data_IF_979125750828
#
_entry.id   IF_979125750828
#
_cell.length_a   1.000
_cell.length_b   1.000
_cell.length_c   1.000
_cell.angle_alpha   90.00
_cell.angle_beta   90.00
_cell.angle_gamma   90.00
#
_symmetry.space_group_name_H-M   'P 1'
#
loop_
_entity.id
_entity.type
_entity.pdbx_description
1 polymer ?
#
# COMPACT_ATOMS: atom_id res chain seq x y z
N UNK A 1 19.85 -13.56 -14.47
CA UNK A 1 19.38 -12.13 -14.84
C UNK A 1 18.03 -12.46 -13.65
N UNK A 2 16.92 -13.11 -13.63
CA UNK A 2 16.10 -12.85 -13.06
C UNK A 2 15.92 -12.47 -11.89
N UNK A 3 17.38 -12.19 -10.95
CA UNK A 3 17.49 -11.61 -9.60
C UNK A 3 17.45 -10.44 -9.65
N UNK A 4 17.91 -9.63 -10.63
CA UNK A 4 18.07 -8.30 -11.31
C UNK A 4 17.38 -7.77 -11.68
N UNK A 5 16.06 -8.88 -12.40
CA UNK A 5 14.69 -7.85 -12.78
C UNK A 5 13.66 -7.99 -11.52
N UNK A 6 13.88 -8.93 -10.52
CA UNK A 6 12.81 -9.02 -9.17
C UNK A 6 13.71 -7.90 -8.53
N UNK A 7 15.24 -7.39 -8.48
CA UNK A 7 15.29 -5.83 -7.48
C UNK A 7 14.93 -4.51 -8.05
N UNK A 8 15.61 -4.63 -9.77
CA UNK A 8 14.76 -3.44 -10.57
C UNK A 8 13.47 -3.65 -10.29
N UNK A 9 12.38 -4.44 -10.47
CA UNK A 9 11.06 -4.13 -10.60
C UNK A 9 10.41 -4.03 -9.10
N UNK A 10 11.11 -4.23 -7.83
CA UNK A 10 10.91 -3.68 -6.96
C UNK A 10 11.00 -2.60 -6.65
N UNK A 11 12.30 -2.00 -6.22
CA UNK A 11 13.29 -0.93 -6.43
C UNK A 11 12.77 0.55 -7.78
N UNK A 12 12.62 -0.09 -8.88
CA UNK A 12 11.93 0.98 -9.77
C UNK A 12 10.92 1.99 -9.42
N UNK A 13 9.57 1.85 -8.87
CA UNK A 13 8.69 3.12 -8.38
C UNK A 13 9.40 3.97 -7.71
N UNK A 14 10.31 3.50 -6.76
CA UNK A 14 11.37 4.74 -5.40
C UNK A 14 12.38 5.61 -6.54
N UNK A 15 12.83 4.65 -7.34
CA UNK A 15 13.86 5.26 -8.44
C UNK A 15 13.40 6.54 -9.01
N UNK A 16 12.14 6.19 -9.59
CA UNK A 16 11.60 7.62 -10.62
C UNK A 16 10.66 8.37 -9.60
N UNK A 17 10.34 8.27 -8.17
CA UNK A 17 9.48 8.83 -7.57
C UNK A 17 10.95 9.78 -7.40
N UNK A 18 11.83 9.55 -6.85
CA UNK A 18 12.99 10.34 -6.36
C UNK A 18 13.41 11.26 -7.58
N UNK A 19 13.84 10.60 -8.84
CA UNK A 19 14.11 11.26 -9.81
C UNK A 19 13.02 12.25 -10.21
N UNK A 20 11.81 12.03 -9.96
CA UNK A 20 10.49 12.91 -10.46
C UNK A 20 10.83 14.07 -9.43
N UNK A 21 11.06 13.71 -8.24
CA UNK A 21 11.03 14.60 -7.19
C UNK A 21 12.29 15.46 -7.09
N UNK A 22 13.61 15.31 -7.53
CA UNK A 22 14.91 15.84 -8.07
C UNK A 22 14.44 16.53 -9.24
N UNK A 23 13.73 16.45 -10.28
CA UNK A 23 13.76 17.20 -11.35
C UNK A 23 12.31 18.63 -11.08
N UNK A 24 11.62 17.85 -10.37
CA UNK A 24 10.37 18.79 -9.87
C UNK A 24 11.37 20.29 -8.98
N UNK A 25 12.20 19.56 -7.62
CA UNK A 25 13.23 20.86 -7.24
C UNK A 25 14.07 21.51 -8.16
N UNK A 26 14.55 20.82 -8.98
CA UNK A 26 15.82 21.97 -10.17
C UNK A 26 14.46 22.78 -10.47
N UNK A 27 13.81 22.15 -11.29
CA UNK A 27 12.57 22.72 -12.08
C UNK A 27 12.28 24.10 -10.92
N UNK A 28 12.13 23.91 -9.92
CA UNK A 28 11.15 24.49 -9.05
C UNK A 28 12.07 25.79 -8.43
N UNK A 29 13.19 25.28 -8.14
CA UNK A 29 14.38 26.53 -8.23
C UNK A 29 14.85 27.11 -9.20
N UNK A 30 15.42 26.80 -10.82
CA UNK A 30 15.28 27.71 -11.59
C UNK A 30 14.11 28.62 -11.93
N UNK A 31 12.78 27.77 -11.71
CA UNK A 31 11.66 28.91 -12.19
C UNK A 31 11.13 29.93 -11.40
N UNK A 32 11.75 29.60 -9.47
CA UNK A 32 11.88 30.82 -8.42
C UNK A 32 13.07 31.50 -8.67
N UNK A 33 13.52 31.77 -9.42
CA UNK A 33 15.45 32.32 -9.54
C UNK A 33 14.78 33.26 -10.71
N UNK A 34 13.86 32.83 -11.83
CA UNK A 34 13.92 33.40 -13.08
C UNK A 34 12.58 33.92 -12.96
N UNK A 35 11.68 33.48 -12.64
CA UNK A 35 9.80 34.64 -12.25
C UNK A 35 9.93 34.95 -11.29
N UNK A 36 9.65 34.12 -10.48
CA UNK A 36 8.38 34.10 -8.74
C UNK A 36 9.04 33.26 -7.78
N UNK A 37 9.30 33.63 -6.54
CA UNK A 37 10.10 32.57 -5.48
C UNK A 37 8.72 31.58 -5.95
N UNK A 38 7.30 31.96 -5.14
CA UNK A 38 5.77 31.17 -5.79
C UNK A 38 6.08 29.66 -6.06
N UNK A 39 6.79 29.57 -7.45
CA UNK A 39 7.22 28.33 -7.47
C UNK A 39 7.78 27.43 -7.21
N UNK A 40 8.65 27.42 -5.94
CA UNK A 40 9.53 26.76 -5.61
C UNK A 40 8.05 25.81 -4.15
N UNK A 41 7.20 26.88 -4.22
CA UNK A 41 6.45 26.69 -3.42
C UNK A 41 5.09 25.37 -3.77
N UNK A 42 4.57 25.64 -5.30
CA UNK A 42 4.33 24.83 -5.86
C UNK A 42 5.06 23.60 -6.46
N UNK A 43 6.15 23.58 -6.54
CA UNK A 43 6.95 22.49 -6.62
C UNK A 43 7.24 21.83 -5.38
N UNK A 44 7.11 22.30 -4.20
CA UNK A 44 6.77 21.88 -3.02
C UNK A 44 5.92 20.76 -2.82
N UNK A 45 4.84 21.69 -2.95
CA UNK A 45 3.69 20.55 -2.92
C UNK A 45 3.57 19.08 -4.15
N UNK A 46 3.90 19.37 -5.24
CA UNK A 46 3.82 18.63 -6.48
C UNK A 46 5.08 17.35 -5.57
N UNK A 47 6.42 17.81 -5.07
CA UNK A 47 6.86 17.26 -4.19
C UNK A 47 6.66 15.80 -3.04
N UNK A 48 5.87 16.46 -2.22
CA UNK A 48 4.66 16.22 -1.21
C UNK A 48 3.99 14.79 -1.94
N UNK A 49 3.17 15.53 -3.19
CA UNK A 49 2.26 14.57 -3.73
C UNK A 49 2.61 13.13 -3.73
N UNK A 50 3.78 13.26 -4.77
CA UNK A 50 4.65 11.94 -5.23
C UNK A 50 5.41 11.06 -3.80
N UNK A 51 5.52 11.73 -2.72
CA UNK A 51 6.11 11.07 -1.47
C UNK A 51 4.78 10.63 -1.22
N UNK A 52 3.70 11.12 -0.80
CA UNK A 52 2.51 10.33 -0.84
C UNK A 52 1.92 9.28 -1.47
N UNK A 53 1.97 9.19 -2.79
CA UNK A 53 1.68 8.32 -3.51
C UNK A 53 2.22 6.95 -3.30
N UNK A 54 3.88 7.34 -3.11
CA UNK A 54 5.09 6.29 -3.25
C UNK A 54 4.86 5.55 -1.97
N UNK A 55 4.43 6.24 -0.19
CA UNK A 55 4.38 5.80 0.83
C UNK A 55 2.84 4.65 0.44
N UNK A 56 1.72 4.87 -0.16
CA UNK A 56 0.79 4.84 -0.30
C UNK A 56 0.95 3.53 -1.24
N UNK A 57 1.58 3.12 -2.09
CA UNK A 57 2.20 2.12 -2.61
C UNK A 57 2.60 1.23 -2.14
N UNK A 58 3.75 1.56 -0.97
CA UNK A 58 4.56 0.58 0.20
C UNK A 58 3.76 -0.29 0.89
N UNK A 59 2.16 0.42 1.71
CA UNK A 59 1.69 0.62 3.01
C UNK A 59 0.92 -0.70 1.89
N UNK A 60 0.87 -1.28 1.16
CA UNK A 60 -0.19 -2.62 0.83
C UNK A 60 0.57 -3.29 0.42
N UNK A 61 1.81 -3.65 0.31
CA UNK A 61 3.26 -4.57 0.18
C UNK A 61 2.92 -4.89 1.74
N UNK A 62 3.63 -3.64 3.13
CA UNK A 62 3.69 -4.24 4.16
C UNK A 62 3.03 -4.52 5.18
N UNK A 63 1.35 -4.49 4.44
CA UNK A 63 -0.02 -4.88 5.49
C UNK A 63 -0.44 -6.29 4.74
N UNK A 64 0.10 -6.81 3.70
CA UNK A 64 0.05 -8.74 2.80
C UNK A 64 1.13 -9.13 3.81
N UNK A 65 2.03 -8.26 4.27
CA UNK A 65 3.30 -9.03 4.79
C UNK A 65 3.20 -9.74 6.17
N UNK A 66 2.04 -8.13 6.86
CA UNK A 66 1.64 -8.80 8.03
C UNK A 66 0.65 -9.43 8.49
N UNK A 67 -0.05 -9.49 7.48
CA UNK A 67 -1.17 -10.47 7.34
C UNK A 67 -0.52 -11.93 7.24
N UNK A 68 0.15 -12.19 5.91
CA UNK A 68 1.30 -13.50 5.83
C UNK A 68 1.90 -13.75 7.40
N UNK A 69 2.14 -12.86 8.19
CA UNK A 69 3.02 -12.84 8.69
C UNK A 69 1.94 -13.83 10.38
N UNK A 70 0.82 -13.21 10.70
CA UNK A 70 -0.12 -13.38 11.23
C UNK A 70 -0.66 -14.88 11.36
N UNK A 71 -0.85 -15.02 10.31
CA UNK A 71 -1.09 -16.22 10.26
C UNK A 71 -0.17 -17.45 10.03
N UNK A 72 0.98 -17.28 9.59
CA UNK A 72 2.62 -18.51 10.05
C UNK A 72 2.54 -18.23 11.74
N UNK A 73 1.87 -17.87 12.20
CA UNK A 73 2.37 -17.43 13.59
C UNK A 73 1.29 -17.69 14.28
N UNK A 74 -0.22 -17.51 14.27
CA UNK A 74 -1.35 -17.83 14.57
C UNK A 74 -2.32 -18.49 13.93
N UNK A 75 -1.98 -18.93 13.16
CA UNK A 75 -3.08 -20.08 12.66
C UNK A 75 -2.86 -21.48 13.10
N UNK A 76 -2.01 -21.77 13.76
CA UNK A 76 -1.48 -23.42 13.52
C UNK A 76 -2.71 -23.56 15.22
N UNK A 77 -2.48 -22.27 16.06
CA UNK A 77 -3.92 -22.32 17.16
C UNK A 77 -4.90 -22.29 17.05
N UNK A 78 -5.33 -21.79 16.55
CA UNK A 78 -7.20 -21.28 15.84
C UNK A 78 -7.10 -23.00 14.82
N UNK A 79 -6.27 -23.34 14.25
CA UNK A 79 -6.90 -24.57 13.44
C UNK A 79 -6.16 -25.47 14.33
N UNK A 80 -5.38 -25.79 14.95
CA UNK A 80 -5.78 -26.45 16.60
C UNK A 80 -6.97 -26.80 17.17
N UNK A 81 -7.26 -25.28 17.93
CA UNK A 81 -8.87 -24.95 18.07
C UNK A 81 -10.19 -25.79 17.61
N UNK A 82 -10.19 -25.60 16.44
CA UNK A 82 -11.05 -25.64 15.52
C UNK A 82 -11.37 -27.17 15.01
N UNK A 83 -10.31 -28.16 14.80
CA UNK A 83 -10.08 -29.39 14.77
C UNK A 83 -10.35 -30.16 16.38
N UNK A 84 -10.07 -29.93 16.92
CA UNK A 84 -10.23 -30.54 18.24
C UNK A 84 -12.19 -30.08 18.53
N UNK A 85 -12.52 -29.11 18.12
CA UNK A 85 -14.54 -28.78 17.74
C UNK A 85 -14.60 -29.81 17.08
N UNK A 86 -14.14 -30.27 15.97
CA UNK A 86 -14.46 -30.92 15.00
C UNK A 86 -14.67 -32.40 15.45
N UNK A 87 -13.53 -32.59 16.29
CA UNK A 87 -13.20 -34.04 16.82
C UNK A 87 -13.88 -34.55 18.03
N UNK A 88 -14.91 -33.39 18.59
CA UNK A 88 -15.93 -33.30 19.98
C UNK A 88 -17.27 -33.94 18.85
N UNK A 89 -17.31 -33.34 18.16
CA UNK A 89 -18.47 -33.57 16.85
C UNK A 89 -18.68 -34.92 15.95
N UNK A 90 -17.46 -35.19 15.42
CA UNK A 90 -17.36 -35.73 14.72
C UNK A 90 -16.68 -37.13 15.17
N UNK A 91 -16.25 -37.16 16.27
CA UNK A 91 -15.21 -38.02 16.24
C UNK A 91 -14.01 -38.22 15.77
N UNK A 92 -12.89 -38.83 16.35
CA UNK A 92 -11.43 -38.69 16.08
C UNK A 92 -11.07 -38.83 14.47
N UNK A 93 -9.96 -37.85 14.03
CA UNK A 93 -9.67 -37.60 12.68
C UNK A 93 -8.71 -38.62 12.47
N UNK A 94 -8.57 -39.59 11.43
CA UNK A 94 -6.99 -39.66 10.76
C UNK A 94 -6.18 -38.34 10.33
N UNK A 95 -4.60 -38.75 10.49
CA UNK A 95 -3.99 -37.99 10.94
C UNK A 95 -3.73 -37.36 9.27
N UNK A 96 -4.02 -37.94 8.40
CA UNK A 96 -4.24 -37.61 6.92
C UNK A 96 -4.98 -36.67 6.53
N UNK A 97 -6.32 -36.66 7.29
CA UNK A 97 -7.95 -36.07 7.20
C UNK A 97 -7.51 -34.32 8.10
N UNK A 98 -6.76 -34.38 8.77
CA UNK A 98 -6.51 -33.42 9.68
C UNK A 98 -5.31 -32.75 8.90
N UNK A 99 -4.22 -32.95 8.12
CA UNK A 99 -3.36 -32.36 7.04
C UNK A 99 -4.11 -31.29 6.56
N UNK A 100 -5.13 -32.32 5.62
CA UNK A 100 -5.81 -31.78 4.01
C UNK A 100 -6.96 -30.36 4.75
N UNK A 101 -7.72 -30.85 6.12
CA UNK A 101 -8.65 -29.73 6.39
C UNK A 101 -7.67 -28.50 6.96
N UNK A 102 -6.13 -28.86 7.89
CA UNK A 102 -6.01 -27.47 8.19
C UNK A 102 -4.96 -26.86 6.37
N UNK A 103 -4.82 -27.51 5.78
CA UNK A 103 -4.08 -26.83 4.70
C UNK A 103 -5.37 -26.44 3.55
N UNK A 104 -6.54 -26.76 3.36
CA UNK A 104 -7.64 -25.93 3.03
C UNK A 104 -8.39 -24.99 3.74
N UNK A 105 -8.53 -24.79 4.91
CA UNK A 105 -8.82 -23.87 5.69
C UNK A 105 -7.84 -22.94 5.75
N UNK A 106 -6.46 -23.34 5.68
CA UNK A 106 -5.56 -22.47 5.27
C UNK A 106 -5.68 -21.32 4.35
N UNK A 107 -6.01 -22.15 3.40
CA UNK A 107 -6.08 -21.65 2.15
C UNK A 107 -7.02 -20.86 1.67
N UNK A 108 -8.77 -21.27 2.21
CA UNK A 108 -9.52 -20.30 2.54
C UNK A 108 -9.51 -19.15 3.04
N UNK A 109 -8.86 -19.26 4.39
CA UNK A 109 -9.05 -18.57 5.39
C UNK A 109 -7.72 -17.11 4.67
N UNK A 110 -7.24 -17.59 4.07
CA UNK A 110 -5.98 -16.63 3.14
C UNK A 110 -6.89 -15.67 2.17
N UNK A 111 -7.61 -16.66 1.59
CA UNK A 111 -8.18 -15.79 0.57
C UNK A 111 -9.02 -14.72 0.99
N UNK A 112 -10.20 -15.10 1.80
CA UNK A 112 -11.57 -14.32 2.78
C UNK A 112 -10.51 -13.14 3.00
N UNK A 113 -9.42 -13.70 4.22
CA UNK A 113 -8.86 -11.99 4.24
C UNK A 113 -7.94 -11.28 3.37
N UNK A 114 -7.44 -11.83 2.49
CA UNK A 114 -7.25 -10.92 1.38
C UNK A 114 -8.65 -10.11 0.74
N UNK A 115 -9.39 -10.97 0.60
CA UNK A 115 -10.16 -9.77 -0.09
C UNK A 115 -10.84 -8.85 0.77
N UNK A 116 -11.32 -9.44 1.96
CA UNK A 116 -12.09 -8.29 3.10
C UNK A 116 -11.08 -7.09 3.52
N UNK A 117 -10.25 -7.23 3.76
CA UNK A 117 -9.00 -6.69 3.70
C UNK A 117 -7.99 -5.75 2.69
N UNK A 118 -8.51 -6.29 1.07
CA UNK A 118 -8.44 -5.73 0.36
C UNK A 118 -9.32 -4.38 -0.18
N UNK A 119 -10.73 -4.84 0.01
CA UNK A 119 -11.68 -3.86 -0.29
C UNK A 119 -11.78 -2.67 0.48
N UNK A 120 -12.01 -2.94 1.54
CA UNK A 120 -12.17 -1.48 3.16
C UNK A 120 -11.04 -0.68 3.45
N UNK A 121 -9.97 -1.42 2.86
CA UNK A 121 -8.50 -0.85 3.21
C UNK A 121 -8.30 -0.30 2.10
N UNK A 122 -8.34 -0.38 0.52
CA UNK A 122 -8.59 0.07 -0.33
C UNK A 122 -8.93 1.54 -0.42
N UNK A 123 -10.40 1.40 -0.11
CA UNK A 123 -11.54 2.64 0.05
C UNK A 123 -11.24 3.22 1.10
N UNK A 124 -10.54 3.24 2.24
CA UNK A 124 -10.51 4.54 3.50
C UNK A 124 -8.90 5.31 3.14
N UNK A 125 -8.15 4.16 2.66
CA UNK A 125 -6.76 4.88 2.49
C UNK A 125 -6.74 5.86 1.44
N UNK A 126 -7.62 5.10 0.13
CA UNK A 126 -7.69 5.95 -1.38
C UNK A 126 -8.66 7.06 -1.24
N UNK A 127 -9.55 7.37 -0.09
CA UNK A 127 -9.94 8.91 0.46
C UNK A 127 -9.28 9.94 0.88
N UNK A 128 -8.28 9.23 2.39
CA UNK A 128 -7.43 9.56 2.73
C UNK A 128 -5.92 10.43 1.29
N UNK A 129 -5.42 9.44 0.84
CA UNK A 129 -4.61 9.90 0.15
C UNK A 129 -5.13 10.81 -1.12
N UNK A 130 -6.70 11.12 -1.78
CA UNK A 130 -6.86 11.91 -2.11
C UNK A 130 -7.58 13.05 -1.57
N UNK A 131 -7.49 13.23 0.09
CA UNK A 131 -8.07 14.03 0.40
C UNK A 131 -6.62 14.92 0.61
N UNK A 132 -5.04 14.23 1.18
CA UNK A 132 -3.90 14.91 1.25
C UNK A 132 -3.45 15.54 -0.24
N UNK A 133 -3.62 14.69 -0.99
CA UNK A 133 -3.47 14.96 -2.38
C UNK A 133 -4.23 15.98 -3.06
N UNK A 134 -5.17 16.38 -2.64
CA UNK A 134 -6.34 17.27 -3.18
C UNK A 134 -5.91 18.56 -2.02
N UNK A 135 -6.04 18.65 -0.78
CA UNK A 135 -4.92 19.43 0.18
C UNK A 135 -3.95 20.15 -0.02
N UNK A 136 -3.16 19.00 -0.86
CA UNK A 136 -1.60 19.82 -1.36
C UNK A 136 -1.67 20.04 -2.12
N UNK A 137 -2.45 20.11 -3.59
CA UNK A 137 -2.71 20.84 -4.86
C UNK A 137 -3.49 22.43 -4.26
N UNK A 138 -4.38 22.13 -3.79
CA UNK A 138 -5.40 23.38 -3.46
C UNK A 138 -3.84 24.15 -2.74
N UNK A 139 -3.42 24.32 -1.66
CA UNK A 139 -2.30 24.89 -0.64
C UNK A 139 -0.82 25.65 -1.72
N UNK A 140 -0.82 24.34 -2.55
CA UNK A 140 0.73 24.50 -3.94
C UNK A 140 0.04 25.19 -4.83
N UNK A 141 -1.22 25.47 -5.49
CA UNK A 141 -1.92 25.45 -6.93
C UNK A 141 -3.27 26.19 -6.47
N UNK A 142 -4.01 26.07 -5.35
CA UNK A 142 -5.06 27.00 -5.77
C UNK A 142 -5.05 28.42 -6.49
N UNK A 143 -4.05 29.19 -6.21
CA UNK A 143 -3.74 30.49 -7.64
C UNK A 143 -4.74 30.13 -8.46
N UNK A 144 -3.93 28.76 -9.10
CA UNK A 144 -4.70 29.00 -10.33
C UNK A 144 -5.71 27.77 -10.88
N UNK A 145 -6.23 27.33 -9.94
CA UNK A 145 -7.41 27.18 -9.71
C UNK A 145 -8.34 28.03 -9.61
N UNK A 146 -8.29 29.08 -8.98
CA UNK A 146 -9.34 30.44 -8.85
C UNK A 146 -8.85 31.43 -9.86
N UNK A 147 -8.25 30.95 -10.72
CA UNK A 147 -7.70 31.65 -11.61
C UNK A 147 -8.42 31.37 -13.34
N UNK A 148 -8.06 30.03 -13.42
CA UNK A 148 -9.11 29.40 -14.33
C UNK A 148 -10.72 29.00 -14.28
N UNK A 149 -11.05 29.29 -12.91
CA UNK A 149 -12.48 29.47 -12.85
C UNK A 149 -13.09 30.94 -13.42
N UNK A 150 -12.16 31.98 -13.01
CA UNK A 150 -12.45 33.55 -13.36
C UNK A 150 -12.65 32.95 -15.09
#
# INVERSE_FOLDING_TARGET
>A
MQRFYIFIGRRTPEVWAASAAVVALLWGCYAAWTKQPIWLNRMGAIIIIIGVLLAASRFHEWVRSKVSDFIDQDFEVIAKSALCALERETGPLSDEKRGRIIAEVRAETLADLDQIFEEDKKRIKNLEVILVVFGTLLNGLGDYFVELLK
#
